data_IF_342124086489
#
_entry.id   IF_342124086489
#
_cell.length_a   1.000
_cell.length_b   1.000
_cell.length_c   1.000
_cell.angle_alpha   90.00
_cell.angle_beta   90.00
_cell.angle_gamma   90.00
#
_symmetry.space_group_name_H-M   'P 1'
#
loop_
_entity.id
_entity.type
_entity.pdbx_description
1 polymer ?
#
# COMPACT_ATOMS: atom_id res chain seq x y z
N UNK A 1 -16.00 -7.27 41.51
CA UNK A 1 -16.22 -8.85 40.50
C UNK A 1 -17.66 -8.22 39.91
N UNK A 2 -18.05 -7.39 38.70
CA UNK A 2 -18.90 -7.68 37.67
C UNK A 2 -18.98 -7.28 36.67
N UNK A 3 -19.01 -8.13 35.45
CA UNK A 3 -19.81 -7.92 34.40
C UNK A 3 -18.79 -6.72 33.10
N UNK A 4 -18.28 -7.34 32.31
CA UNK A 4 -18.17 -7.24 30.97
C UNK A 4 -19.44 -7.40 30.34
N UNK A 5 -19.91 -5.64 29.81
CA UNK A 5 -20.58 -6.03 28.47
C UNK A 5 -20.39 -5.85 27.58
N UNK A 6 -20.12 -6.69 26.61
CA UNK A 6 -19.91 -6.70 24.75
C UNK A 6 -21.05 -6.24 24.35
N UNK A 7 -21.13 -5.13 23.71
CA UNK A 7 -22.37 -4.57 23.19
C UNK A 7 -21.57 -4.85 21.49
N UNK A 8 -21.58 -5.87 20.66
CA UNK A 8 -21.93 -6.48 19.71
C UNK A 8 -22.92 -5.27 18.94
N UNK A 9 -22.40 -4.38 18.15
CA UNK A 9 -23.42 -3.33 17.13
C UNK A 9 -23.39 -4.28 15.92
N UNK A 10 -24.09 -4.93 15.86
CA UNK A 10 -24.58 -5.52 14.26
C UNK A 10 -25.39 -4.57 13.37
N UNK A 11 -24.52 -3.27 12.28
CA UNK A 11 -24.81 -2.42 11.41
C UNK A 11 -24.72 -3.09 10.28
N UNK A 12 -25.62 -4.16 10.50
CA UNK A 12 -25.93 -4.62 8.29
C UNK A 12 -26.36 -3.17 7.90
N UNK A 13 -25.52 -2.73 6.91
CA UNK A 13 -25.44 -2.07 5.66
C UNK A 13 -24.97 -2.75 4.21
N UNK A 14 -25.98 -3.68 3.94
CA UNK A 14 -25.58 -3.98 2.44
C UNK A 14 -26.16 -3.15 1.53
N UNK A 15 -24.89 -2.45 1.47
CA UNK A 15 -25.10 -1.57 0.24
C UNK A 15 -24.15 -2.12 -0.50
N UNK A 16 -24.63 -2.85 -1.71
CA UNK A 16 -24.36 -3.13 -3.20
C UNK A 16 -23.14 -2.04 -3.75
N UNK A 17 -22.20 -1.65 -3.47
CA UNK A 17 -21.69 -0.54 -4.10
C UNK A 17 -19.82 -0.43 -3.62
N UNK A 18 -19.83 -1.02 -2.38
CA UNK A 18 -18.22 -0.39 -1.83
C UNK A 18 -16.92 -1.52 -1.94
N UNK A 19 -16.32 -1.08 -2.54
CA UNK A 19 -15.00 -2.16 -2.56
C UNK A 19 -14.12 -1.98 -1.45
N UNK A 20 -14.74 -1.80 -0.36
CA UNK A 20 -13.47 -1.54 0.95
C UNK A 20 -13.96 -3.01 2.34
N UNK A 21 -12.75 -3.48 1.90
CA UNK A 21 -12.06 -4.69 2.60
C UNK A 21 -11.90 -3.82 4.32
N UNK A 22 -12.38 -4.25 5.24
CA UNK A 22 -11.90 -4.05 6.74
C UNK A 22 -10.77 -4.43 6.86
N UNK A 23 -9.82 -3.82 7.25
CA UNK A 23 -8.85 -4.38 8.26
C UNK A 23 -9.20 -4.46 9.34
N UNK A 24 -8.76 -5.82 9.84
CA UNK A 24 -9.33 -6.41 10.94
C UNK A 24 -8.15 -5.95 11.64
N UNK A 25 -8.29 -5.93 12.58
CA UNK A 25 -7.86 -6.13 14.32
C UNK A 25 -6.77 -7.28 14.72
N UNK A 26 -5.43 -7.48 14.14
CA UNK A 26 -5.03 -8.34 15.03
C UNK A 26 -5.29 -10.18 14.91
N UNK A 27 -5.28 -10.71 13.63
CA UNK A 27 -5.93 -12.35 13.71
C UNK A 27 -4.43 -13.01 13.68
N UNK A 28 -3.01 -13.00 13.62
CA UNK A 28 -1.77 -13.66 13.96
C UNK A 28 -1.15 -12.49 13.82
N UNK A 29 0.12 -13.14 14.11
CA UNK A 29 1.64 -12.45 14.03
C UNK A 29 2.23 -13.14 12.82
N UNK A 30 1.58 -13.58 12.21
CA UNK A 30 2.51 -14.04 11.06
C UNK A 30 1.87 -13.43 9.69
N UNK A 31 3.15 -12.79 9.15
CA UNK A 31 3.21 -11.83 8.14
C UNK A 31 3.95 -12.79 6.40
N UNK A 32 3.88 -12.51 5.81
CA UNK A 32 4.19 -12.97 4.39
C UNK A 32 5.81 -13.18 5.14
N UNK A 33 6.69 -13.38 4.20
CA UNK A 33 8.40 -13.59 4.37
C UNK A 33 8.59 -12.18 3.49
N UNK A 34 9.27 -11.59 4.34
CA UNK A 34 9.86 -9.82 3.94
C UNK A 34 10.78 -10.49 2.55
N UNK A 35 10.33 -9.45 1.61
CA UNK A 35 11.07 -8.74 0.69
C UNK A 35 10.51 -9.84 -0.33
N UNK A 36 9.85 -11.17 -0.22
CA UNK A 36 9.73 -11.20 -1.42
C UNK A 36 7.36 -11.30 -1.64
N UNK A 37 7.24 -11.45 -2.96
CA UNK A 37 6.04 -11.32 -3.44
C UNK A 37 4.68 -12.41 -2.33
N UNK A 38 4.23 -11.72 -1.84
CA UNK A 38 3.07 -12.62 -0.80
C UNK A 38 2.20 -13.67 -2.60
N UNK A 39 2.07 -14.46 -1.88
CA UNK A 39 1.12 -15.26 -2.76
C UNK A 39 -0.22 -15.45 -2.39
N UNK A 40 -1.10 -16.08 -2.76
CA UNK A 40 -2.72 -16.01 -2.90
C UNK A 40 -2.80 -16.74 -1.47
N UNK A 41 -2.43 -18.28 -1.61
CA UNK A 41 -1.96 -18.45 -0.06
C UNK A 41 -2.09 -18.20 1.09
N UNK A 42 -1.51 -17.12 0.87
CA UNK A 42 -0.17 -16.01 2.11
C UNK A 42 -1.66 -14.96 2.30
N UNK A 43 -2.94 -14.76 1.30
CA UNK A 43 -3.71 -13.45 1.19
C UNK A 43 -4.93 -13.99 1.76
N UNK A 44 -5.25 -13.44 3.17
CA UNK A 44 -7.17 -13.20 3.56
C UNK A 44 -7.40 -13.42 2.00
N UNK A 45 -8.47 -14.45 2.45
CA UNK A 45 -9.49 -14.99 1.22
C UNK A 45 -10.68 -13.90 1.35
N UNK A 46 -10.67 -12.75 2.38
CA UNK A 46 -11.90 -11.52 2.27
C UNK A 46 -11.44 -10.65 1.06
N UNK A 47 -9.69 -10.57 0.98
CA UNK A 47 -9.33 -9.42 0.30
C UNK A 47 -9.37 -10.04 -1.48
N UNK A 48 -9.25 -11.59 -1.34
CA UNK A 48 -9.39 -11.87 -2.49
C UNK A 48 -10.72 -11.86 -2.90
N UNK A 49 -11.97 -11.97 -2.25
CA UNK A 49 -12.83 -12.14 -2.88
C UNK A 49 -13.29 -10.82 -3.06
N UNK A 50 -13.34 -9.41 -2.53
CA UNK A 50 -12.89 -8.38 -3.15
C UNK A 50 -12.68 -7.78 -3.99
N UNK A 51 -11.38 -8.48 -4.47
CA UNK A 51 -10.79 -8.37 -5.77
C UNK A 51 -11.76 -9.18 -6.75
N UNK A 52 -12.24 -10.18 -6.67
CA UNK A 52 -13.18 -11.45 -7.76
C UNK A 52 -14.60 -10.50 -8.06
N UNK A 53 -14.87 -9.67 -6.83
CA UNK A 53 -16.25 -8.98 -6.68
C UNK A 53 -15.88 -7.66 -7.97
N UNK A 54 -14.85 -7.38 -7.53
CA UNK A 54 -14.30 -6.14 -8.17
C UNK A 54 -14.28 -6.10 -10.02
N UNK A 55 -13.39 -7.07 -9.92
CA UNK A 55 -13.35 -7.96 -11.62
C UNK A 55 -14.88 -8.06 -12.12
N UNK A 56 -15.56 -9.36 -11.40
CA UNK A 56 -16.81 -9.27 -11.75
C UNK A 56 -17.49 -8.03 -11.95
N UNK A 57 -17.40 -6.76 -10.94
CA UNK A 57 -18.00 -5.46 -11.58
C UNK A 57 -17.36 -4.58 -12.69
N UNK A 58 -16.87 -5.07 -13.51
CA UNK A 58 -15.75 -4.37 -14.38
C UNK A 58 -15.41 -3.33 -13.82
N UNK A 59 -14.85 -3.40 -12.19
CA UNK A 59 -13.81 -2.00 -12.03
C UNK A 59 -12.72 -2.28 -12.19
N UNK A 60 -12.09 -3.22 -12.38
CA UNK A 60 -10.46 -3.54 -12.38
C UNK A 60 -10.34 -4.04 -14.16
N UNK A 61 -9.91 -3.01 -14.45
CA UNK A 61 -9.48 -3.30 -16.01
C UNK A 61 -8.54 -4.56 -16.18
N UNK A 62 -8.87 -5.56 -17.71
CA UNK A 62 -8.27 -6.41 -17.83
C UNK A 62 -6.78 -6.90 -18.83
N UNK A 63 -6.06 -5.67 -17.91
CA UNK A 63 -5.19 -5.84 -18.43
C UNK A 63 -3.78 -7.15 -17.50
N UNK A 64 -3.16 -7.72 -18.81
CA UNK A 64 -2.11 -8.77 -18.49
C UNK A 64 -1.36 -8.28 -17.86
N UNK A 65 -0.66 -8.87 -16.63
CA UNK A 65 0.54 -8.32 -16.15
C UNK A 65 1.69 -8.37 -17.38
N UNK A 66 2.47 -7.11 -17.18
CA UNK A 66 4.06 -6.84 -17.91
C UNK A 66 4.98 -8.42 -17.35
N UNK A 67 6.35 -8.21 -18.37
CA UNK A 67 7.10 -9.25 -18.06
C UNK A 67 7.89 -8.10 -17.72
N UNK A 68 8.80 -8.58 -16.55
CA UNK A 68 10.39 -7.62 -16.25
C UNK A 68 11.54 -8.02 -17.24
N UNK A 69 11.83 -7.04 -18.01
CA UNK A 69 13.12 -7.31 -18.85
C UNK A 69 14.03 -6.49 -18.06
N UNK A 70 14.80 -7.04 -17.44
CA UNK A 70 15.83 -6.30 -17.19
C UNK A 70 15.71 -5.05 -16.56
N UNK A 71 14.36 -5.11 -15.24
CA UNK A 71 14.25 -4.03 -14.74
C UNK A 71 13.05 -3.18 -15.53
N UNK A 72 12.53 -3.29 -16.89
CA UNK A 72 11.67 -2.62 -17.27
C UNK A 72 9.96 -3.52 -17.19
N UNK A 73 9.19 -3.05 -17.42
CA UNK A 73 7.77 -3.47 -17.46
C UNK A 73 7.53 -3.86 -18.94
N UNK A 74 7.72 -4.71 -19.57
CA UNK A 74 7.22 -5.08 -21.34
C UNK A 74 5.94 -5.28 -21.22
N UNK A 75 4.68 -5.22 -21.78
CA UNK A 75 3.48 -5.30 -22.28
C UNK A 75 3.11 -6.25 -23.38
N UNK A 76 2.61 -7.31 -23.13
CA UNK A 76 2.67 -8.40 -24.53
C UNK A 76 1.64 -7.54 -25.22
N UNK A 77 1.78 -7.26 -26.69
CA UNK A 77 1.33 -6.90 -27.77
C UNK A 77 0.97 -5.71 -27.77
N UNK A 78 1.87 -4.61 -26.43
CA UNK A 78 2.14 -3.15 -26.97
C UNK A 78 1.01 -2.38 -26.07
N UNK A 79 0.19 -3.65 -25.48
CA UNK A 79 -0.96 -2.89 -24.97
C UNK A 79 -0.44 -1.62 -23.80
N UNK A 80 0.40 -1.39 -23.05
CA UNK A 80 0.85 -0.16 -22.68
C UNK A 80 1.13 1.02 -23.05
N UNK A 81 1.03 0.81 -24.75
CA UNK A 81 0.84 2.17 -25.74
C UNK A 81 -0.65 2.53 -26.27
N UNK A 82 -1.28 1.26 -25.44
CA UNK A 82 -2.73 1.66 -25.92
C UNK A 82 -3.42 2.80 -25.01
N UNK A 83 -3.57 3.73 -25.83
CA UNK A 83 -4.74 5.14 -25.29
C UNK A 83 -5.71 4.93 -23.99
N UNK A 84 -6.39 3.85 -24.31
CA UNK A 84 -7.27 3.47 -22.99
C UNK A 84 -6.26 2.89 -21.55
N UNK A 85 -4.79 2.60 -22.21
CA UNK A 85 -3.56 1.95 -20.81
C UNK A 85 -3.05 3.32 -19.78
N UNK A 86 -3.25 3.81 -18.76
CA UNK A 86 -2.22 4.70 -18.31
C UNK A 86 -1.60 4.03 -17.48
N UNK A 87 -0.52 3.60 -18.21
CA UNK A 87 1.02 3.37 -17.72
C UNK A 87 1.84 4.47 -17.57
N UNK A 88 2.46 5.07 -16.14
CA UNK A 88 3.40 5.48 -15.95
C UNK A 88 4.86 5.32 -16.59
N UNK A 89 5.01 4.23 -16.53
CA UNK A 89 6.26 3.61 -17.07
C UNK A 89 6.59 4.10 -18.35
N UNK A 90 5.73 3.44 -19.26
CA UNK A 90 5.63 3.32 -20.88
C UNK A 90 5.31 4.71 -21.58
N UNK A 91 4.25 5.32 -21.19
CA UNK A 91 4.04 6.57 -21.57
C UNK A 91 3.55 8.16 -20.56
N UNK A 92 4.38 7.63 -19.58
CA UNK A 92 4.34 8.73 -18.49
C UNK A 92 3.15 9.52 -18.10
N UNK A 93 2.22 8.65 -18.36
CA UNK A 93 0.32 8.90 -18.20
C UNK A 93 -0.01 9.17 -16.58
N UNK A 94 -0.40 10.21 -16.61
CA UNK A 94 -1.01 10.64 -15.01
C UNK A 94 -2.86 10.27 -15.11
N UNK A 95 -3.14 9.60 -14.35
CA UNK A 95 -4.41 9.74 -14.10
C UNK A 95 -4.89 10.90 -13.48
N UNK A 96 -6.34 10.99 -13.21
CA UNK A 96 -7.20 11.99 -12.83
C UNK A 96 -7.16 12.17 -11.17
N UNK A 97 -6.26 10.50 -10.57
CA UNK A 97 -6.67 10.61 -9.17
C UNK A 97 -5.60 10.97 -8.97
N UNK A 98 -4.28 10.85 -9.69
CA UNK A 98 -2.75 10.63 -8.97
C UNK A 98 -2.45 12.06 -8.33
N UNK A 99 -1.25 12.25 -7.93
CA UNK A 99 -1.14 13.46 -7.13
C UNK A 99 0.24 13.73 -7.19
N UNK A 100 0.31 14.12 -8.40
CA UNK A 100 1.97 14.74 -8.80
C UNK A 100 2.46 16.14 -8.43
N UNK A 101 1.43 16.70 -7.94
CA UNK A 101 2.25 18.25 -7.43
C UNK A 101 1.10 18.53 -5.74
N UNK A 102 2.44 19.42 -5.37
CA UNK A 102 1.62 20.08 -4.30
C UNK A 102 1.10 20.73 -4.12
N UNK A 103 0.00 21.63 -3.29
CA UNK A 103 -0.52 22.51 -3.16
C UNK A 103 0.12 23.95 -3.86
N UNK A 104 -0.52 25.16 -4.71
CA UNK A 104 0.43 26.15 -4.68
C UNK A 104 1.19 26.91 -3.50
N UNK A 105 2.34 27.41 -3.46
CA UNK A 105 2.82 27.80 -2.56
C UNK A 105 2.90 26.83 -1.33
N UNK A 106 2.69 25.71 -1.33
CA UNK A 106 3.40 24.59 -0.63
C UNK A 106 4.61 23.80 -1.17
N UNK A 107 5.52 23.40 -0.22
CA UNK A 107 6.07 21.40 -0.70
C UNK A 107 5.96 20.22 0.22
N UNK A 108 5.15 19.25 -0.74
CA UNK A 108 5.08 18.34 0.10
C UNK A 108 6.68 17.11 0.26
N UNK A 109 6.69 16.90 1.11
CA UNK A 109 8.20 16.30 1.84
C UNK A 109 7.65 14.72 1.89
N UNK A 110 8.05 13.77 0.95
CA UNK A 110 7.97 12.42 1.25
C UNK A 110 9.24 11.65 1.35
N UNK A 111 9.72 10.44 2.25
CA UNK A 111 10.91 9.56 2.32
C UNK A 111 9.96 8.03 1.45
N UNK A 112 10.84 7.70 0.75
CA UNK A 112 10.03 6.10 0.78
C UNK A 112 11.39 5.17 0.95
N UNK A 113 11.23 3.53 0.93
CA UNK A 113 11.63 2.63 1.40
C UNK A 113 11.96 2.91 2.74
N UNK A 114 11.33 3.38 3.89
CA UNK A 114 11.42 3.32 5.04
C UNK A 114 10.70 1.97 5.57
N UNK A 115 10.94 1.54 6.99
CA UNK A 115 11.90 2.08 7.78
C UNK A 115 13.32 1.12 7.49
N UNK A 116 14.91 1.83 7.76
CA UNK A 116 15.52 1.46 7.20
C UNK A 116 16.62 1.66 9.03
N UNK A 117 17.91 0.92 8.94
CA UNK A 117 18.56 1.14 10.39
C UNK A 117 18.97 2.86 9.70
N UNK A 118 19.27 3.75 9.71
CA UNK A 118 19.35 4.92 9.51
C UNK A 118 18.23 6.23 10.00
N UNK A 119 16.75 5.57 10.08
CA UNK A 119 15.88 5.97 9.81
C UNK A 119 15.88 7.04 11.36
N UNK A 120 16.13 6.17 12.30
CA UNK A 120 16.16 7.33 13.45
C UNK A 120 17.10 8.78 13.22
N UNK A 121 17.80 8.41 12.62
CA UNK A 121 18.30 10.09 12.20
C UNK A 121 17.31 10.87 11.57
N UNK A 122 16.98 10.58 10.49
CA UNK A 122 16.08 11.00 9.76
C UNK A 122 15.07 11.95 10.80
N UNK A 123 14.23 10.56 11.55
CA UNK A 123 12.84 11.18 12.52
C UNK A 123 13.49 12.15 13.84
N UNK A 124 14.53 11.78 14.44
CA UNK A 124 15.33 12.43 14.81
C UNK A 124 15.32 14.44 14.25
N UNK A 125 15.91 14.14 13.08
CA UNK A 125 15.93 15.42 12.33
C UNK A 125 15.09 16.88 11.92
N UNK A 126 13.82 15.40 11.55
CA UNK A 126 12.70 15.86 11.04
C UNK A 126 11.44 16.97 12.15
N UNK A 127 11.61 16.05 13.54
CA UNK A 127 11.25 16.44 15.05
C UNK A 127 11.80 17.34 15.49
N UNK A 128 13.35 17.45 15.32
CA UNK A 128 14.14 19.00 15.62
C UNK A 128 13.67 20.15 15.21
N UNK A 129 13.22 19.84 13.72
CA UNK A 129 13.30 21.31 12.82
C UNK A 129 11.43 21.25 12.88
N UNK A 130 10.90 20.81 14.03
CA UNK A 130 9.23 20.83 13.73
C UNK A 130 8.70 20.90 12.50
N UNK A 131 9.40 19.39 11.64
CA UNK A 131 9.00 19.33 10.20
C UNK A 131 7.77 17.99 10.15
N UNK A 132 7.08 18.27 9.31
CA UNK A 132 5.99 16.62 9.26
C UNK A 132 6.42 15.89 7.59
N UNK A 133 6.51 14.64 7.97
CA UNK A 133 6.64 14.10 6.51
C UNK A 133 5.57 12.87 6.17
N UNK A 134 5.62 12.59 4.25
CA UNK A 134 4.59 11.29 4.51
C UNK A 134 6.15 10.26 4.05
N UNK A 135 5.77 8.87 4.82
CA UNK A 135 6.83 8.03 4.19
C UNK A 135 5.96 6.99 4.04
N UNK A 136 6.71 6.07 2.67
CA UNK A 136 5.96 5.34 2.17
C UNK A 136 6.66 4.22 2.64
N UNK A 137 6.24 3.09 3.21
CA UNK A 137 6.38 2.30 3.95
C UNK A 137 6.67 1.16 3.59
N UNK A 138 7.86 0.36 2.63
CA UNK A 138 7.67 -0.47 2.09
C UNK A 138 7.22 -1.69 3.75
N UNK A 139 5.78 -2.68 3.45
CA UNK A 139 5.93 -3.36 4.56
C UNK A 139 6.92 -4.28 5.32
N UNK A 140 7.84 -4.72 4.35
CA UNK A 140 8.74 -5.76 5.07
C UNK A 140 10.05 -5.21 6.06
N UNK A 141 9.61 -3.73 5.54
CA UNK A 141 10.77 -3.22 6.30
C UNK A 141 10.42 -2.41 7.92
N UNK A 142 8.91 -2.84 7.70
CA UNK A 142 8.18 -2.09 8.75
C UNK A 142 8.74 -3.65 9.60
N UNK A 143 8.69 -4.52 9.29
CA UNK A 143 8.37 -5.92 9.56
C UNK A 143 10.14 -6.41 10.68
N UNK A 144 10.79 -5.85 9.46
CA UNK A 144 12.42 -5.99 9.67
C UNK A 144 12.89 -5.24 10.60
N UNK A 145 12.44 -4.19 10.57
CA UNK A 145 13.22 -2.28 11.68
C UNK A 145 12.13 -2.31 12.44
N UNK A 146 11.13 -3.08 13.41
CA UNK A 146 9.91 -2.91 14.62
C UNK A 146 10.58 -1.64 15.41
N UNK A 147 11.62 -1.47 15.60
CA UNK A 147 11.91 -0.12 17.19
C UNK A 147 11.74 0.60 16.15
N UNK A 148 12.59 1.13 15.01
CA UNK A 148 12.59 2.05 14.09
C UNK A 148 11.27 2.82 13.25
N UNK A 149 10.25 1.45 12.72
CA UNK A 149 8.75 1.94 13.46
C UNK A 149 8.09 2.58 14.39
N UNK A 150 8.62 1.88 15.07
CA UNK A 150 7.93 2.27 16.67
C UNK A 150 8.23 3.59 17.04
N UNK A 151 9.77 4.30 16.70
CA UNK A 151 10.13 5.57 17.01
C UNK A 151 9.26 6.38 15.89
N UNK A 152 9.37 6.22 14.79
CA UNK A 152 8.08 7.40 13.71
C UNK A 152 6.74 7.53 14.42
N UNK A 153 6.80 6.17 14.91
CA UNK A 153 4.81 6.52 15.71
C UNK A 153 5.16 7.70 16.93
N UNK A 154 6.11 7.52 17.75
CA UNK A 154 6.32 7.82 18.70
C UNK A 154 6.55 9.52 18.38
N UNK A 155 6.96 9.85 17.38
CA UNK A 155 7.08 11.15 17.06
C UNK A 155 5.47 11.90 17.02
N UNK A 156 4.27 11.27 16.85
CA UNK A 156 3.55 11.48 16.69
C UNK A 156 2.88 12.34 15.39
N UNK A 157 3.88 13.00 14.38
CA UNK A 157 3.52 14.36 13.44
C UNK A 157 3.94 13.65 12.21
N UNK A 158 4.04 12.67 12.16
CA UNK A 158 4.81 11.97 11.09
C UNK A 158 3.45 11.03 10.38
N UNK A 159 3.52 11.11 8.72
CA UNK A 159 2.13 10.37 8.63
C UNK A 159 3.30 8.89 7.33
N UNK A 160 2.00 8.03 7.70
CA UNK A 160 2.63 6.68 7.15
C UNK A 160 1.45 6.29 5.80
N UNK A 161 2.20 5.90 4.42
CA UNK A 161 2.29 5.60 3.45
C UNK A 161 2.69 4.35 2.91
N UNK A 162 1.37 3.85 2.16
CA UNK A 162 2.53 2.67 1.65
C UNK A 162 2.65 2.40 0.53
N UNK A 163 3.92 1.80 0.25
CA UNK A 163 5.41 1.18 -1.17
C UNK A 163 5.52 0.35 -1.08
N UNK A 164 3.90 -1.11 -1.33
CA UNK A 164 4.32 -2.35 -1.15
C UNK A 164 4.84 -2.79 -0.18
N UNK A 165 4.53 -4.33 -0.32
CA UNK A 165 5.00 -5.35 0.79
C UNK A 165 6.65 -5.37 0.50
N UNK A 166 6.45 -6.16 -0.62
CA UNK A 166 8.16 -6.08 -1.43
C UNK A 166 9.03 -5.49 -2.53
N UNK A 167 8.46 -4.55 -2.95
CA UNK A 167 9.07 -3.21 -3.76
C UNK A 167 9.50 -3.70 -5.37
N UNK A 168 8.37 -4.83 -5.76
CA UNK A 168 8.57 -4.91 -7.15
C UNK A 168 7.92 -3.98 -8.32
N UNK A 169 8.15 -4.24 -9.36
CA UNK A 169 7.14 -3.23 -10.47
C UNK A 169 6.09 -3.91 -10.54
N UNK A 170 4.90 -2.79 -10.04
CA UNK A 170 3.25 -3.05 -9.86
C UNK A 170 2.61 -3.68 -11.51
N UNK A 171 3.14 -3.56 -12.10
CA UNK A 171 2.47 -3.94 -13.71
C UNK A 171 3.06 -5.15 -13.93
N UNK A 172 4.11 -5.80 -13.52
CA UNK A 172 4.40 -7.45 -13.90
C UNK A 172 3.92 -7.86 -12.71
N UNK A 173 2.83 -7.72 -11.65
CA UNK A 173 2.33 -8.52 -10.93
C UNK A 173 1.15 -9.03 -11.37
N UNK A 174 0.12 -10.07 -10.92
CA UNK A 174 -1.13 -10.05 -11.00
C UNK A 174 -1.68 -9.46 -10.02
N UNK A 175 -3.48 -9.30 -10.56
CA UNK A 175 -4.05 -8.23 -9.35
C UNK A 175 -4.28 -8.80 -7.94
N UNK A 176 -4.43 -10.47 -7.77
CA UNK A 176 -3.67 -10.80 -6.51
C UNK A 176 -2.46 -10.52 -5.75
N UNK A 177 -1.63 -10.54 -6.32
CA UNK A 177 -0.38 -10.22 -5.85
C UNK A 177 -0.31 -8.85 -5.61
N UNK A 178 -1.00 -8.02 -6.47
CA UNK A 178 -0.86 -6.02 -6.12
C UNK A 178 -1.83 -6.07 -4.68
N UNK A 179 -3.31 -6.64 -4.63
CA UNK A 179 -4.25 -6.93 -3.63
C UNK A 179 -3.15 -6.84 -2.39
N UNK A 180 -2.40 -8.25 -2.52
CA UNK A 180 -1.30 -8.74 -1.46
C UNK A 180 -0.32 -8.00 -0.78
N UNK A 181 0.52 -7.05 -1.84
CA UNK A 181 1.63 -6.13 -1.52
C UNK A 181 0.67 -4.91 -0.87
N UNK A 182 -0.03 -4.56 -1.44
CA UNK A 182 -1.15 -3.13 -0.79
C UNK A 182 -1.62 -3.55 0.75
N UNK A 183 -2.40 -4.61 0.43
CA UNK A 183 -2.89 -5.12 1.60
C UNK A 183 -2.19 -5.32 2.93
N UNK A 184 -0.86 -6.41 3.01
CA UNK A 184 -0.17 -6.57 4.09
C UNK A 184 0.98 -5.34 4.37
N UNK A 185 1.00 -4.24 3.88
CA UNK A 185 1.57 -3.04 4.01
C UNK A 185 0.62 -2.14 4.99
N UNK A 186 -0.48 -2.11 4.87
CA UNK A 186 -1.46 -1.62 4.74
C UNK A 186 -1.61 -2.71 6.43
N UNK A 187 -2.32 -3.64 6.41
CA UNK A 187 -2.46 -4.67 7.57
C UNK A 187 -0.96 -3.92 8.68
N UNK A 188 0.12 -4.39 8.39
CA UNK A 188 1.33 -4.18 9.02
C UNK A 188 1.66 -2.79 9.89
N UNK A 189 1.41 -1.56 8.91
CA UNK A 189 0.94 -0.07 9.08
C UNK A 189 0.42 -0.16 10.27
N UNK A 190 -1.16 -0.80 9.95
CA UNK A 190 -1.92 -0.60 11.20
C UNK A 190 -1.74 -0.96 12.69
N UNK A 191 -1.22 -2.48 12.55
CA UNK A 191 -0.95 -3.10 13.63
C UNK A 191 0.21 -3.17 14.61
N UNK A 192 1.47 -2.48 13.67
CA UNK A 192 2.42 -1.68 14.25
C UNK A 192 2.23 -0.69 14.91
N UNK A 193 1.23 0.58 14.30
CA UNK A 193 0.92 1.73 14.79
C UNK A 193 0.12 2.23 15.89
N UNK A 194 -0.81 1.46 16.60
CA UNK A 194 -1.97 0.65 17.30
C UNK A 194 -3.38 1.28 16.29
N UNK A 195 -3.45 1.11 14.82
CA UNK A 195 -5.10 1.27 14.15
C UNK A 195 -4.49 2.39 12.99
N UNK A 196 -3.48 3.03 12.93
CA UNK A 196 -3.41 3.66 11.46
C UNK A 196 -3.47 3.24 10.66
N UNK A 197 -4.69 4.50 9.50
CA UNK A 197 -4.52 2.90 8.53
C UNK A 197 -4.53 4.07 7.32
N UNK A 198 -3.43 3.88 6.18
CA UNK A 198 -3.09 4.53 5.47
C UNK A 198 -3.68 4.83 4.59
N UNK A 199 -3.86 6.37 4.03
CA UNK A 199 -4.50 6.91 2.86
C UNK A 199 -3.95 6.81 1.24
N UNK A 200 -3.01 6.93 1.28
CA UNK A 200 -1.80 7.39 0.31
C UNK A 200 -0.86 5.52 -0.05
N UNK A 201 -0.88 5.73 -1.48
CA UNK A 201 0.13 4.75 -1.66
C UNK A 201 1.11 5.30 -2.49
N UNK A 202 2.42 4.80 -3.16
CA UNK A 202 3.29 5.15 -3.92
C UNK A 202 3.59 3.70 -4.66
N UNK A 203 3.80 3.63 -5.81
CA UNK A 203 4.56 2.57 -6.61
C UNK A 203 5.75 2.64 -6.43
N UNK A 204 6.64 1.15 -6.22
CA UNK A 204 7.43 1.66 -6.53
C UNK A 204 8.07 1.82 -7.83
N UNK A 205 9.57 2.52 -8.09
CA UNK A 205 10.04 2.80 -9.07
C UNK A 205 9.09 3.84 -10.29
N UNK A 206 8.02 4.26 -9.90
CA UNK A 206 6.95 4.81 -10.30
C UNK A 206 5.89 4.16 -11.50
N UNK A 207 6.01 2.43 -11.43
CA UNK A 207 5.14 1.25 -11.72
C UNK A 207 4.04 1.46 -11.76
N UNK A 208 3.14 1.55 -12.54
CA UNK A 208 1.65 1.47 -12.42
C UNK A 208 1.08 1.89 -13.54
N UNK A 209 -0.11 0.98 -13.68
CA UNK A 209 -1.16 0.99 -15.00
C UNK A 209 -2.89 1.10 -14.09
N UNK A 210 -3.85 1.00 -14.98
CA UNK A 210 -4.80 1.20 -14.09
C UNK A 210 -5.66 0.29 -13.43
N UNK A 211 -4.96 -1.34 -13.01
CA UNK A 211 -5.42 -2.08 -12.35
C UNK A 211 -5.07 -2.05 -10.76
#
# INVERSE_FOLDING_TARGET
MLQLLLLATLAGSALAGDFTVKIQPRQANSYPPPFTVPTANQTPAAWLNALDAAVAAGKIPNIAPAINQEGNPVYANNVGFDPNTCSWTVTKCVSKNDIVNAPPNAIAIGFDDGPTGNSNDLYNFLSANNQSATHFMIGSNVLSYPQQFAHAVREGKQHFAVHTWSHQLCTTLTNQQLVAELGWTMQIIADKSGGYIPKFWRPPQGDIDNR
#
